data_IF_051818660924
#
_entry.id   IF_051818660924
#
_cell.length_a   1.000
_cell.length_b   1.000
_cell.length_c   1.000
_cell.angle_alpha   90.00
_cell.angle_beta   90.00
_cell.angle_gamma   90.00
#
_symmetry.space_group_name_H-M   'P 1'
#
loop_
_entity.id
_entity.type
_entity.pdbx_description
1 polymer ?
#
# COMPACT_ATOMS: atom_id res chain seq x y z
N UNK A 1 -24.91 -42.07 -21.90
CA UNK A 1 -24.09 -40.61 -21.94
C UNK A 1 -25.36 -39.83 -22.70
N UNK A 2 -26.69 -39.89 -22.75
CA UNK A 2 -28.24 -38.87 -22.54
C UNK A 2 -28.47 -38.12 -21.11
N UNK A 3 -27.70 -39.19 -19.85
CA UNK A 3 -28.04 -38.98 -18.21
C UNK A 3 -26.96 -37.85 -18.39
N UNK A 4 -25.46 -37.85 -18.45
CA UNK A 4 -24.59 -36.51 -18.62
C UNK A 4 -25.29 -35.46 -18.93
N UNK A 5 -25.47 -35.45 -20.50
CA UNK A 5 -26.16 -34.24 -21.05
C UNK A 5 -27.19 -33.21 -20.21
N UNK A 6 -28.13 -34.46 -19.54
CA UNK A 6 -29.16 -33.79 -19.36
C UNK A 6 -28.52 -33.19 -18.17
N UNK A 7 -28.08 -34.27 -17.05
CA UNK A 7 -27.12 -33.31 -15.52
C UNK A 7 -26.78 -32.53 -15.80
N UNK A 8 -25.93 -32.36 -16.73
CA UNK A 8 -25.34 -30.69 -17.46
C UNK A 8 -25.91 -29.95 -17.55
N UNK A 9 -26.98 -30.17 -18.73
CA UNK A 9 -28.28 -28.52 -18.90
C UNK A 9 -28.95 -28.32 -17.54
N UNK A 10 -29.23 -29.38 -16.79
CA UNK A 10 -30.04 -28.88 -15.67
C UNK A 10 -28.97 -28.03 -14.45
N UNK A 11 -27.42 -28.19 -14.66
CA UNK A 11 -26.53 -27.64 -14.04
C UNK A 11 -26.60 -26.61 -14.20
N UNK A 12 -26.51 -26.07 -15.73
CA UNK A 12 -26.52 -24.99 -16.42
C UNK A 12 -27.48 -23.98 -16.02
N UNK A 13 -28.86 -24.66 -16.17
CA UNK A 13 -30.44 -24.16 -15.79
C UNK A 13 -30.11 -23.07 -14.17
N UNK A 14 -29.91 -24.41 -13.48
CA UNK A 14 -29.86 -23.67 -12.09
C UNK A 14 -28.83 -22.79 -11.72
N UNK A 15 -27.64 -22.73 -12.03
CA UNK A 15 -26.25 -21.61 -12.27
C UNK A 15 -26.99 -20.09 -13.16
N UNK A 16 -27.47 -20.32 -14.10
CA UNK A 16 -28.13 -18.94 -14.72
C UNK A 16 -29.37 -18.45 -13.71
N UNK A 17 -30.22 -19.07 -13.04
CA UNK A 17 -30.97 -18.74 -12.30
C UNK A 17 -30.99 -18.36 -10.81
N UNK A 18 -29.62 -19.16 -11.07
CA UNK A 18 -28.76 -18.60 -8.91
C UNK A 18 -27.78 -16.98 -9.64
N UNK A 19 -27.53 -16.76 -11.34
CA UNK A 19 -27.04 -15.59 -11.06
C UNK A 19 -28.38 -14.79 -11.25
N UNK A 20 -29.12 -14.71 -12.16
CA UNK A 20 -30.44 -14.10 -12.31
C UNK A 20 -31.06 -13.27 -10.43
N UNK A 21 -31.12 -14.31 -9.48
CA UNK A 21 -31.42 -14.30 -8.37
C UNK A 21 -30.30 -13.35 -7.73
N UNK A 22 -29.36 -13.17 -8.16
CA UNK A 22 -27.81 -12.25 -7.00
C UNK A 22 -27.76 -11.09 -8.16
N UNK A 23 -28.42 -10.94 -9.21
CA UNK A 23 -28.04 -9.96 -9.97
C UNK A 23 -29.45 -8.97 -9.44
N UNK A 24 -30.64 -9.60 -9.52
CA UNK A 24 -31.59 -8.77 -8.99
C UNK A 24 -31.47 -8.40 -7.72
N UNK A 25 -30.66 -9.10 -7.12
CA UNK A 25 -30.07 -8.32 -5.79
C UNK A 25 -29.20 -7.05 -5.68
N UNK A 26 -28.03 -7.38 -5.90
CA UNK A 26 -27.17 -6.52 -6.29
C UNK A 26 -28.13 -5.21 -6.92
N UNK A 27 -28.84 -5.38 -7.70
CA UNK A 27 -29.21 -4.09 -7.95
C UNK A 27 -30.37 -3.30 -7.06
N UNK A 28 -31.01 -4.29 -6.32
CA UNK A 28 -31.67 -3.98 -5.16
C UNK A 28 -30.72 -3.19 -4.01
N UNK A 29 -29.60 -3.71 -4.31
CA UNK A 29 -28.70 -3.29 -2.96
C UNK A 29 -28.55 -1.81 -3.22
N UNK A 30 -28.15 -1.88 -4.81
CA UNK A 30 -27.51 -0.85 -5.19
C UNK A 30 -28.36 0.26 -5.55
N UNK A 31 -29.96 0.06 -5.83
CA UNK A 31 -30.73 0.98 -5.15
C UNK A 31 -31.08 1.67 -4.23
N UNK A 32 -31.36 0.70 -3.15
CA UNK A 32 -31.36 1.08 -1.62
C UNK A 32 -30.30 2.02 -1.40
N UNK A 33 -29.27 1.96 -1.42
CA UNK A 33 -27.84 2.51 -1.47
C UNK A 33 -27.74 3.97 -1.78
N UNK A 34 -28.19 4.29 -2.94
CA UNK A 34 -28.20 5.64 -3.78
C UNK A 34 -27.97 6.68 -3.17
N UNK A 35 -29.59 6.29 -2.26
CA UNK A 35 -29.78 8.09 -1.88
C UNK A 35 -28.27 8.43 -0.41
N UNK A 36 -28.28 6.71 0.08
CA UNK A 36 -26.62 7.40 1.26
C UNK A 36 -25.58 7.98 0.34
N UNK A 37 -25.46 7.46 -0.66
CA UNK A 37 -24.20 7.67 -1.64
C UNK A 37 -24.04 9.26 -2.17
N UNK A 38 -25.51 9.81 -2.75
CA UNK A 38 -25.83 10.73 -3.27
C UNK A 38 -25.64 11.87 -2.15
N UNK A 39 -25.87 11.21 -0.88
CA UNK A 39 -25.86 12.62 0.43
C UNK A 39 -24.35 12.70 0.74
N UNK A 40 -23.71 11.66 0.94
CA UNK A 40 -22.31 11.30 1.25
C UNK A 40 -21.03 12.15 0.06
N UNK A 41 -21.79 12.45 -1.03
CA UNK A 41 -21.31 12.87 -2.93
C UNK A 41 -21.07 14.17 -1.97
N UNK A 42 -22.13 15.11 -1.78
CA UNK A 42 -22.50 16.49 -1.56
C UNK A 42 -21.95 16.99 -0.26
N UNK A 43 -21.39 16.27 0.40
CA UNK A 43 -20.74 16.40 1.81
C UNK A 43 -19.27 16.31 1.50
N UNK A 44 -18.61 15.18 0.51
CA UNK A 44 -17.47 15.30 0.29
C UNK A 44 -16.35 15.76 -0.73
N UNK A 45 -17.31 16.58 -0.97
CA UNK A 45 -16.56 17.40 -2.08
C UNK A 45 -15.28 18.71 -1.58
N UNK A 46 -15.33 18.56 -0.16
CA UNK A 46 -14.77 19.56 0.87
C UNK A 46 -12.91 18.46 0.26
N UNK A 47 -12.65 17.40 -0.38
CA UNK A 47 -11.61 16.35 0.09
C UNK A 47 -11.66 15.03 -0.70
N UNK A 48 -10.80 14.82 -1.61
CA UNK A 48 -10.87 13.61 -2.53
C UNK A 48 -10.16 12.13 -1.72
N UNK A 49 -9.69 12.65 -0.39
CA UNK A 49 -8.89 11.95 1.04
C UNK A 49 -10.46 11.76 1.69
N UNK A 50 -11.22 12.27 1.98
CA UNK A 50 -12.63 12.03 3.05
C UNK A 50 -13.59 11.24 1.59
N UNK A 51 -13.57 11.07 0.56
CA UNK A 51 -14.40 10.25 -0.19
C UNK A 51 -13.92 8.60 -0.71
N UNK A 52 -12.55 8.84 -0.59
CA UNK A 52 -12.11 7.21 -0.49
C UNK A 52 -12.33 6.83 0.28
N UNK A 53 -11.58 7.39 2.17
CA UNK A 53 -12.01 6.83 3.05
C UNK A 53 -13.28 6.38 3.30
N UNK A 54 -14.73 7.06 2.87
CA UNK A 54 -16.18 7.00 2.98
C UNK A 54 -16.17 5.42 2.23
N UNK A 55 -16.00 5.02 0.86
CA UNK A 55 -16.05 4.36 -0.25
C UNK A 55 -15.23 2.82 0.51
N UNK A 56 -13.93 3.07 1.42
CA UNK A 56 -13.49 1.80 1.84
C UNK A 56 -13.85 1.75 3.37
N UNK A 57 -14.58 2.36 4.40
CA UNK A 57 -15.21 2.06 5.51
C UNK A 57 -16.41 1.64 5.57
N UNK A 58 -17.24 2.16 4.44
CA UNK A 58 -18.87 1.57 4.74
C UNK A 58 -19.13 0.24 3.95
N UNK A 59 -19.53 -0.71 4.95
CA UNK A 59 -19.72 -2.14 4.73
C UNK A 59 -20.47 -2.35 3.95
N UNK A 60 -21.92 -1.47 3.61
CA UNK A 60 -22.60 -1.64 2.37
C UNK A 60 -22.13 -1.91 0.89
N UNK A 61 -20.95 -0.99 0.53
CA UNK A 61 -20.16 -0.52 -0.50
C UNK A 61 -19.69 -1.91 -0.59
N UNK A 62 -19.08 -2.41 0.51
CA UNK A 62 -17.94 -3.59 0.53
C UNK A 62 -19.02 -5.37 0.22
N UNK A 63 -20.04 -5.12 0.89
CA UNK A 63 -21.33 -6.15 0.34
C UNK A 63 -21.19 -6.09 -1.14
N UNK A 64 -21.65 -5.03 -1.45
CA UNK A 64 -22.00 -4.84 -3.17
C UNK A 64 -20.53 -5.13 -3.75
N UNK A 65 -19.45 -4.38 -3.77
CA UNK A 65 -18.34 -4.78 -4.75
C UNK A 65 -18.22 -6.28 -4.73
N UNK A 66 -18.22 -7.35 -3.48
CA UNK A 66 -18.02 -8.66 -3.47
C UNK A 66 -19.08 -9.19 -4.33
N UNK A 67 -20.20 -8.83 -3.82
CA UNK A 67 -21.56 -9.66 -4.49
C UNK A 67 -21.65 -9.41 -6.29
N UNK A 68 -20.91 -8.11 -6.65
CA UNK A 68 -20.66 -7.68 -8.35
C UNK A 68 -19.35 -8.82 -8.65
N UNK A 69 -18.27 -8.91 -7.63
CA UNK A 69 -17.31 -9.88 -8.41
C UNK A 69 -17.70 -11.15 -8.60
N UNK A 70 -18.47 -11.73 -7.27
CA UNK A 70 -18.83 -13.13 -7.24
C UNK A 70 -19.90 -13.68 -8.53
N UNK A 71 -20.74 -12.32 -9.01
CA UNK A 71 -21.75 -12.44 -10.24
C UNK A 71 -20.87 -12.28 -11.53
N UNK A 72 -19.44 -11.74 -11.30
CA UNK A 72 -19.32 -11.63 -12.52
C UNK A 72 -18.58 -12.60 -12.79
N UNK A 73 -17.74 -13.27 -11.66
CA UNK A 73 -16.94 -14.80 -12.11
C UNK A 73 -18.09 -16.00 -12.39
N UNK A 74 -19.47 -15.52 -11.78
CA UNK A 74 -20.11 -16.81 -11.59
C UNK A 74 -20.67 -16.44 -13.62
N UNK A 75 -21.01 -15.67 -14.09
CA UNK A 75 -21.49 -15.37 -15.24
C UNK A 75 -20.52 -16.05 -16.58
N UNK A 76 -18.91 -15.53 -16.28
CA UNK A 76 -17.99 -15.93 -16.75
C UNK A 76 -17.91 -17.34 -17.22
N UNK A 77 -18.06 -17.91 -15.94
CA UNK A 77 -17.60 -19.39 -15.68
C UNK A 77 -19.51 -20.22 -16.44
N UNK A 78 -20.21 -19.57 -16.30
CA UNK A 78 -21.37 -19.62 -17.09
C UNK A 78 -20.97 -20.25 -18.41
N UNK A 79 -20.76 -19.35 -18.75
CA UNK A 79 -20.96 -18.73 -19.96
C UNK A 79 -19.66 -19.72 -20.47
N UNK A 80 -18.33 -19.74 -19.78
CA UNK A 80 -16.98 -20.88 -20.77
C UNK A 80 -17.78 -21.83 -20.75
N UNK A 81 -18.14 -22.56 -19.62
CA UNK A 81 -19.21 -23.96 -19.49
C UNK A 81 -19.86 -24.30 -20.75
N UNK A 82 -20.83 -23.23 -20.83
CA UNK A 82 -22.26 -23.15 -22.28
C UNK A 82 -21.41 -22.99 -23.50
N UNK A 83 -20.20 -22.48 -23.51
CA UNK A 83 -19.28 -22.56 -24.95
C UNK A 83 -18.73 -23.80 -24.49
N UNK A 84 -18.55 -24.86 -23.88
CA UNK A 84 -17.62 -25.90 -23.95
C UNK A 84 -18.69 -27.28 -23.94
N UNK A 85 -19.83 -26.90 -23.65
CA UNK A 85 -20.43 -27.99 -24.10
C UNK A 85 -21.52 -27.81 -25.09
N UNK A 86 -21.96 -26.72 -25.51
CA UNK A 86 -22.41 -26.34 -26.79
C UNK A 86 -21.79 -25.43 -27.82
N UNK A 87 -20.55 -26.17 -28.31
CA UNK A 87 -19.57 -25.66 -29.12
C UNK A 87 -20.62 -24.76 -30.73
N UNK A 88 -21.37 -25.67 -31.19
CA UNK A 88 -22.45 -24.94 -31.95
C UNK A 88 -23.22 -23.03 -31.63
N UNK A 89 -23.06 -22.86 -30.20
CA UNK A 89 -23.27 -21.65 -29.68
C UNK A 89 -22.58 -20.39 -29.95
N UNK A 90 -21.08 -21.18 -29.75
CA UNK A 90 -20.19 -20.32 -29.96
C UNK A 90 -19.56 -19.71 -31.52
N UNK A 91 -19.21 -18.65 -31.74
CA UNK A 91 -18.25 -17.92 -33.15
C UNK A 91 -17.38 -18.32 -33.30
N UNK A 92 -17.00 -19.50 -33.83
CA UNK A 92 -15.72 -19.86 -34.02
C UNK A 92 -15.47 -21.23 -33.95
N UNK A 93 -15.36 -22.13 -35.26
CA UNK A 93 -14.75 -23.52 -35.83
C UNK A 93 -13.57 -22.56 -36.66
N UNK A 94 -12.88 -21.71 -35.79
CA UNK A 94 -11.66 -21.76 -36.34
C UNK A 94 -10.90 -22.60 -36.27
N UNK A 95 -10.37 -23.43 -36.85
CA UNK A 95 -10.17 -25.01 -37.21
C UNK A 95 -8.77 -25.21 -36.47
N UNK A 96 -8.14 -26.79 -36.35
CA UNK A 96 -7.62 -27.00 -35.77
C UNK A 96 -6.03 -27.12 -36.33
N UNK A 97 -5.96 -25.93 -37.73
CA UNK A 97 -5.10 -25.74 -38.26
C UNK A 97 -4.16 -24.53 -37.67
N UNK A 98 -5.14 -23.97 -37.05
CA UNK A 98 -4.43 -22.52 -36.26
C UNK A 98 -3.84 -22.83 -35.09
N UNK A 99 -3.10 -24.16 -34.20
CA UNK A 99 -2.31 -24.19 -33.04
C UNK A 99 -1.41 -23.19 -32.92
N UNK A 100 -0.76 -22.66 -33.71
CA UNK A 100 0.78 -21.38 -33.25
C UNK A 100 -0.08 -20.53 -32.86
N UNK A 101 -1.34 -20.26 -34.07
CA UNK A 101 -2.44 -18.90 -33.66
C UNK A 101 -2.43 -18.71 -31.86
N UNK A 102 -3.49 -19.99 -31.55
CA UNK A 102 -4.07 -20.30 -30.42
C UNK A 102 -2.80 -20.24 -29.41
N UNK A 103 -1.53 -20.93 -29.58
CA UNK A 103 -0.88 -20.74 -28.44
C UNK A 103 -0.02 -19.04 -28.31
N UNK A 104 -0.34 -18.55 -29.19
CA UNK A 104 0.64 -16.68 -29.35
C UNK A 104 -0.73 -15.80 -28.76
N UNK A 105 -2.03 -16.55 -28.95
CA UNK A 105 -3.59 -15.91 -27.93
C UNK A 105 -2.94 -16.22 -26.49
N UNK A 106 -2.98 -16.87 -26.20
CA UNK A 106 -2.50 -17.57 -24.86
C UNK A 106 -1.91 -16.99 -24.12
N UNK A 107 -0.76 -17.05 -24.88
CA UNK A 107 0.65 -16.11 -24.47
C UNK A 107 0.34 -14.86 -24.26
N UNK A 108 -0.26 -13.93 -25.38
CA UNK A 108 -0.30 -12.79 -24.66
C UNK A 108 -1.51 -12.41 -23.87
N UNK A 109 -2.82 -13.20 -23.77
CA UNK A 109 -3.39 -13.50 -22.49
C UNK A 109 -2.74 -13.27 -20.99
N UNK A 110 -1.73 -14.79 -21.29
CA UNK A 110 -0.72 -14.67 -20.15
C UNK A 110 -0.01 -13.84 -19.71
N UNK A 111 0.23 -13.05 -20.65
CA UNK A 111 1.52 -12.00 -20.57
C UNK A 111 0.61 -10.42 -19.80
N UNK A 112 -0.27 -10.30 -20.29
CA UNK A 112 -1.51 -9.35 -19.99
C UNK A 112 -1.85 -9.27 -18.53
N UNK A 113 -1.87 -11.16 -18.21
CA UNK A 113 -2.68 -11.27 -16.81
C UNK A 113 -1.67 -11.24 -15.97
N UNK A 114 -0.27 -11.82 -16.43
CA UNK A 114 0.89 -11.69 -15.57
C UNK A 114 1.45 -9.81 -15.20
N UNK A 115 1.25 -9.30 -16.03
CA UNK A 115 1.62 -7.65 -16.19
C UNK A 115 0.44 -7.36 -15.25
N UNK A 116 -0.43 -7.33 -14.69
CA UNK A 116 -1.78 -6.83 -14.14
C UNK A 116 -1.02 -6.73 -12.87
N UNK A 117 -0.06 -8.10 -12.25
CA UNK A 117 0.41 -8.57 -11.01
C UNK A 117 1.09 -7.02 -10.33
N UNK A 118 2.50 -7.04 -11.55
CA UNK A 118 3.24 -5.47 -10.79
C UNK A 118 2.20 -4.11 -11.50
N UNK A 119 1.24 -4.18 -11.47
CA UNK A 119 0.79 -2.89 -11.82
C UNK A 119 -0.78 -2.91 -10.29
N UNK A 120 -0.95 -4.43 -10.30
CA UNK A 120 -0.82 -4.24 -8.70
C UNK A 120 -0.20 -3.53 -7.87
N UNK A 121 0.59 -3.89 -7.51
CA UNK A 121 1.79 -3.78 -7.28
C UNK A 121 2.46 -2.15 -7.06
N UNK A 122 2.46 -1.74 -8.16
CA UNK A 122 2.65 -0.49 -8.20
C UNK A 122 1.84 0.54 -8.04
N UNK A 123 0.58 0.12 -7.96
CA UNK A 123 -0.91 1.12 -7.76
C UNK A 123 -0.71 0.58 -5.98
N UNK A 124 -0.50 -0.08 -5.55
CA UNK A 124 -0.28 -0.16 -4.18
C UNK A 124 0.96 0.56 -3.67
N UNK A 125 1.96 0.41 -3.80
CA UNK A 125 3.10 1.44 -3.79
C UNK A 125 2.64 2.84 -4.07
N UNK A 126 2.09 3.28 -4.95
CA UNK A 126 1.44 4.60 -5.53
C UNK A 126 0.70 5.10 -3.95
N UNK A 127 0.48 3.91 -3.72
CA UNK A 127 -0.83 4.75 -2.50
C UNK A 127 -0.52 4.42 -1.40
N UNK A 128 0.62 3.70 -0.84
CA UNK A 128 1.23 3.30 -0.21
C UNK A 128 2.05 4.78 0.38
N UNK A 129 2.97 5.19 -0.57
CA UNK A 129 3.54 6.78 -0.61
C UNK A 129 2.81 7.90 -0.77
N UNK A 130 1.80 7.60 -1.47
CA UNK A 130 0.54 8.87 -1.38
C UNK A 130 0.00 9.50 0.14
N UNK A 131 0.36 8.18 1.54
CA UNK A 131 0.06 8.31 2.65
C UNK A 131 -1.51 8.26 2.62
N UNK A 132 -1.75 7.43 1.59
CA UNK A 132 -3.62 7.01 1.94
C UNK A 132 -3.41 5.28 2.68
N UNK A 133 -3.17 5.58 3.80
CA UNK A 133 -3.21 4.35 5.07
C UNK A 133 -3.99 2.96 4.70
N UNK A 134 -5.19 3.42 3.57
CA UNK A 134 -5.97 2.37 3.01
C UNK A 134 -6.56 2.44 2.03
N UNK A 135 -5.63 1.50 0.84
CA UNK A 135 -6.08 1.22 -0.13
C UNK A 135 -8.01 1.10 -0.50
N UNK A 136 -8.43 1.93 -1.14
CA UNK A 136 -9.62 1.55 -1.47
C UNK A 136 -10.08 0.14 -1.83
N UNK A 137 -10.73 -0.49 -0.63
CA UNK A 137 -11.54 -2.03 -0.99
C UNK A 137 -11.82 -2.12 -2.58
N UNK A 138 -12.87 -1.04 -3.18
CA UNK A 138 -13.63 -1.76 -4.60
C UNK A 138 -12.17 -1.13 -5.48
N UNK A 139 -10.93 -0.57 -5.52
CA UNK A 139 -9.93 -0.50 -6.23
C UNK A 139 -9.15 -1.87 -6.15
N UNK A 140 -8.93 -2.64 -5.11
CA UNK A 140 -8.40 -3.92 -4.67
C UNK A 140 -9.05 -5.11 -5.33
N UNK A 141 -10.54 -4.78 -5.06
CA UNK A 141 -11.22 -5.87 -5.51
C UNK A 141 -11.53 -5.99 -6.91
N UNK A 142 -11.24 -4.32 -8.08
CA UNK A 142 -11.89 -4.50 -8.90
C UNK A 142 -10.40 -4.76 -9.89
N UNK A 143 -9.56 -5.26 -9.31
CA UNK A 143 -8.11 -5.49 -10.48
C UNK A 143 -8.62 -6.85 -10.39
N UNK A 144 -8.50 -7.64 -9.62
CA UNK A 144 -8.51 -9.22 -10.06
C UNK A 144 -9.98 -9.60 -10.49
N UNK A 145 -10.96 -8.63 -10.47
CA UNK A 145 -12.66 -8.76 -11.46
C UNK A 145 -11.90 -9.19 -13.05
N UNK A 146 -10.65 -8.36 -13.50
CA UNK A 146 -10.43 -8.17 -14.72
C UNK A 146 -9.86 -9.73 -15.33
N UNK A 147 -9.79 -10.93 -14.22
CA UNK A 147 -9.19 -12.45 -14.59
C UNK A 147 -10.08 -12.97 -15.15
N UNK A 148 -11.77 -12.94 -14.69
CA UNK A 148 -13.08 -13.30 -15.56
C UNK A 148 -12.68 -13.55 -16.87
N UNK A 149 -12.97 -12.11 -17.27
CA UNK A 149 -12.74 -11.38 -18.57
C UNK A 149 -12.02 -11.60 -19.57
N UNK A 150 -10.39 -11.67 -19.03
CA UNK A 150 -9.24 -12.77 -19.92
C UNK A 150 -9.53 -14.09 -19.82
N UNK A 151 -10.43 -14.93 -18.78
CA UNK A 151 -10.69 -16.21 -19.20
C UNK A 151 -11.71 -16.38 -20.01
N UNK A 152 -12.57 -15.92 -20.37
CA UNK A 152 -13.61 -15.76 -21.37
C UNK A 152 -12.98 -15.42 -23.07
N UNK A 153 -12.38 -14.19 -23.17
CA UNK A 153 -11.97 -14.03 -23.89
C UNK A 153 -10.42 -15.12 -24.66
N UNK A 154 -10.22 -15.63 -23.54
CA UNK A 154 -9.42 -16.80 -24.13
C UNK A 154 -9.75 -18.16 -24.45
N UNK A 155 -11.11 -18.05 -23.82
CA UNK A 155 -11.89 -19.35 -24.04
C UNK A 155 -12.48 -19.26 -25.54
N UNK A 156 -13.16 -18.01 -26.00
CA UNK A 156 -13.51 -17.97 -27.30
C UNK A 156 -12.48 -17.63 -28.33
N UNK A 157 -11.72 -17.46 -28.00
CA UNK A 157 -10.56 -17.30 -28.90
C UNK A 157 -9.43 -18.66 -29.29
N UNK A 158 -9.85 -19.07 -28.43
CA UNK A 158 -8.60 -20.49 -28.41
C UNK A 158 -9.26 -21.62 -28.09
N UNK A 159 -10.30 -21.96 -27.67
CA UNK A 159 -11.01 -23.29 -26.95
C UNK A 159 -9.93 -24.04 -25.89
N UNK A 160 -9.51 -22.98 -25.68
CA UNK A 160 -8.45 -23.75 -24.17
C UNK A 160 -9.09 -23.78 -22.85
N UNK A 161 -9.75 -24.39 -22.75
CA UNK A 161 -10.61 -24.78 -21.09
C UNK A 161 -9.30 -24.83 -20.32
N UNK A 162 -8.35 -25.55 -19.97
CA UNK A 162 -7.45 -25.78 -19.23
C UNK A 162 -6.77 -24.20 -19.17
N UNK A 163 -6.70 -23.30 -19.83
CA UNK A 163 -5.65 -22.18 -19.51
C UNK A 163 -6.56 -21.19 -19.13
N UNK A 164 -8.11 -20.80 -19.41
CA UNK A 164 -9.27 -20.57 -19.12
C UNK A 164 -9.35 -20.82 -17.50
N UNK A 165 -9.47 -22.13 -17.28
CA UNK A 165 -9.75 -21.95 -15.67
C UNK A 165 -8.27 -22.03 -14.65
N UNK A 166 -7.43 -21.62 -15.45
CA UNK A 166 -5.96 -21.41 -15.31
C UNK A 166 -5.89 -19.77 -14.46
N UNK A 167 -6.96 -19.32 -15.59
CA UNK A 167 -6.87 -18.05 -15.63
C UNK A 167 -8.01 -17.26 -14.21
N UNK A 168 -9.20 -18.10 -14.18
CA UNK A 168 -10.10 -17.88 -13.15
C UNK A 168 -9.51 -18.51 -11.44
N UNK A 169 -8.65 -19.13 -11.65
CA UNK A 169 -8.43 -19.73 -10.38
C UNK A 169 -6.88 -19.20 -10.18
N UNK A 170 -6.30 -17.79 -11.12
CA UNK A 170 -5.54 -16.75 -10.39
C UNK A 170 -6.15 -15.90 -9.96
N UNK A 171 -7.46 -15.07 -10.64
CA UNK A 171 -8.44 -14.27 -10.14
C UNK A 171 -8.61 -14.77 -8.97
N UNK A 172 -9.70 -15.85 -8.85
CA UNK A 172 -9.29 -16.19 -7.12
C UNK A 172 -8.46 -15.95 -6.32
N UNK A 173 -7.14 -16.99 -6.42
CA UNK A 173 -6.31 -16.97 -5.47
C UNK A 173 -5.75 -15.55 -5.25
N UNK A 174 -5.97 -14.53 -6.35
CA UNK A 174 -5.56 -12.80 -6.06
C UNK A 174 -6.94 -12.12 -4.77
N UNK A 175 -8.13 -12.54 -5.26
CA UNK A 175 -9.30 -11.94 -4.74
C UNK A 175 -8.67 -12.54 -3.19
N UNK A 176 -8.44 -13.83 -2.61
CA UNK A 176 -8.30 -14.03 -1.31
C UNK A 176 -7.06 -13.60 -0.63
N UNK A 177 -6.03 -13.55 -1.30
CA UNK A 177 -4.79 -12.69 -1.03
C UNK A 177 -5.17 -10.87 -0.98
N UNK A 178 -6.58 -10.37 -1.55
CA UNK A 178 -6.85 -9.24 -1.29
C UNK A 178 -7.52 -8.98 0.14
N UNK A 179 -8.43 -10.18 0.33
CA UNK A 179 -9.17 -10.11 1.40
C UNK A 179 -8.25 -10.62 2.86
N UNK A 180 -7.37 -11.53 2.71
CA UNK A 180 -6.03 -11.61 3.80
C UNK A 180 -5.43 -10.37 3.99
N UNK A 181 -4.72 -9.55 2.77
CA UNK A 181 -4.01 -8.44 3.35
C UNK A 181 -5.23 -7.66 3.88
N UNK A 182 -6.14 -7.19 3.90
CA UNK A 182 -7.82 -7.10 4.29
C UNK A 182 -7.58 -6.93 6.23
N UNK A 183 -7.68 -8.69 6.10
CA UNK A 183 -7.92 -8.64 7.39
C UNK A 183 -6.67 -8.27 8.13
N UNK A 184 -5.42 -8.14 8.02
CA UNK A 184 -4.56 -7.63 8.46
C UNK A 184 -4.15 -6.35 9.10
N UNK A 185 -5.74 -5.34 8.21
CA UNK A 185 -5.06 -3.35 8.37
C UNK A 185 -6.40 -4.02 9.51
N UNK A 186 -6.91 -4.69 9.73
CA UNK A 186 -8.74 -4.73 10.60
C UNK A 186 -8.68 -5.11 11.70
N UNK A 187 -7.05 -5.29 12.00
CA UNK A 187 -6.89 -5.12 13.46
C UNK A 187 -6.82 -4.13 14.79
N UNK A 188 -7.58 -4.39 15.89
CA UNK A 188 -8.16 -3.56 16.90
C UNK A 188 -6.86 -2.53 17.71
N UNK A 189 -7.17 -1.71 17.62
CA UNK A 189 -6.15 -1.09 18.27
C UNK A 189 -6.03 -1.59 19.99
N UNK A 190 -5.12 -1.74 20.58
CA UNK A 190 -4.76 -3.08 21.66
C UNK A 190 -4.87 -1.55 23.08
N UNK A 191 -5.54 -1.86 23.92
CA UNK A 191 -5.18 -1.34 25.21
C UNK A 191 -3.70 -1.19 25.55
N UNK A 192 -2.50 -0.21 25.76
CA UNK A 192 -1.58 0.13 25.95
C UNK A 192 -1.06 -0.46 26.65
N UNK A 193 -1.61 -1.69 27.88
CA UNK A 193 -1.17 -2.36 28.77
C UNK A 193 -0.84 -3.89 28.24
N UNK A 194 -2.16 -4.36 26.72
CA UNK A 194 -1.91 -5.38 26.37
C UNK A 194 -0.76 -5.41 24.70
N UNK A 195 0.28 -4.60 24.85
CA UNK A 195 0.82 -4.09 23.83
C UNK A 195 2.24 -5.60 24.40
N UNK A 196 2.27 -6.51 23.29
CA UNK A 196 3.30 -7.40 23.09
C UNK A 196 4.78 -6.78 22.81
N UNK A 197 5.79 -6.51 23.40
CA UNK A 197 6.77 -5.59 23.51
C UNK A 197 7.27 -5.57 22.21
N UNK A 198 7.80 -6.96 21.89
CA UNK A 198 8.56 -7.65 21.11
C UNK A 198 7.61 -7.72 19.64
N UNK A 199 6.60 -7.65 19.69
CA UNK A 199 5.87 -7.34 18.35
C UNK A 199 5.79 -6.25 18.01
N UNK A 200 5.43 -5.03 18.97
CA UNK A 200 5.80 -3.64 18.16
C UNK A 200 7.58 -3.42 18.31
N UNK A 201 8.63 -4.04 18.77
CA UNK A 201 10.22 -4.08 18.15
C UNK A 201 10.44 -4.15 16.74
N UNK A 202 9.70 -5.35 16.43
CA UNK A 202 9.58 -6.13 15.83
C UNK A 202 8.92 -5.40 13.96
N UNK A 203 8.04 -5.06 14.56
CA UNK A 203 7.22 -4.41 13.74
C UNK A 203 7.44 -2.89 13.65
N UNK A 204 8.32 -2.34 14.13
CA UNK A 204 9.14 -1.05 14.06
C UNK A 204 10.67 -1.12 13.42
N UNK A 205 11.00 -2.23 13.78
CA UNK A 205 12.51 -2.38 12.55
C UNK A 205 11.92 -2.65 11.35
N UNK A 206 11.19 -3.28 10.69
CA UNK A 206 10.17 -3.09 9.66
C UNK A 206 10.07 -1.96 9.08
N UNK A 207 9.45 -1.07 9.91
CA UNK A 207 8.91 0.25 9.51
C UNK A 207 10.15 1.00 9.44
N UNK A 208 11.09 1.07 10.09
CA UNK A 208 12.39 1.27 9.78
C UNK A 208 13.33 0.98 8.32
N UNK A 209 12.86 -0.61 8.14
CA UNK A 209 13.80 -1.12 7.05
C UNK A 209 12.70 -0.15 6.11
N UNK A 210 12.08 0.34 5.94
CA UNK A 210 11.12 0.44 4.78
C UNK A 210 11.35 2.30 4.84
N UNK A 211 11.42 2.95 5.58
CA UNK A 211 11.54 4.24 5.63
C UNK A 211 12.97 4.42 4.79
N UNK A 212 14.06 3.98 5.16
CA UNK A 212 15.45 3.49 5.08
C UNK A 212 15.41 3.33 3.39
N UNK A 213 14.57 2.20 2.94
CA UNK A 213 14.70 2.09 1.49
C UNK A 213 13.90 3.30 0.56
N UNK A 214 13.45 4.44 1.24
CA UNK A 214 13.38 5.17 0.01
C UNK A 214 14.46 6.69 -0.09
N UNK A 215 15.42 6.23 0.94
CA UNK A 215 16.64 7.34 0.94
C UNK A 215 17.11 7.09 -0.47
N UNK A 216 17.95 7.71 -1.15
CA UNK A 216 19.00 7.99 -2.42
C UNK A 216 20.08 7.46 -1.85
N UNK A 217 20.64 6.45 -2.39
CA UNK A 217 20.95 6.00 -3.70
C UNK A 217 19.46 5.01 -4.25
N UNK A 218 18.57 4.95 -4.71
CA UNK A 218 17.57 4.31 -5.21
C UNK A 218 17.87 3.04 -6.33
N UNK A 219 18.41 2.06 -5.86
CA UNK A 219 18.69 1.02 -6.72
C UNK A 219 17.73 1.00 -7.90
N UNK A 220 18.35 0.75 -9.31
CA UNK A 220 17.55 0.70 -10.69
C UNK A 220 17.14 -0.46 -10.62
N UNK A 221 15.91 -0.65 -10.53
CA UNK A 221 15.50 -2.43 -11.35
C UNK A 221 15.20 -3.22 -9.89
N UNK A 222 15.04 -4.56 -10.79
CA UNK A 222 14.47 -6.08 -10.20
C UNK A 222 15.97 -5.99 -9.41
N UNK A 223 16.93 -6.23 -8.94
CA UNK A 223 18.33 -6.77 -8.07
C UNK A 223 17.57 -7.73 -7.38
N UNK A 224 17.85 -9.18 -7.28
CA UNK A 224 17.37 -10.09 -6.63
C UNK A 224 17.42 -9.84 -5.05
N UNK A 225 17.94 -8.96 -4.38
CA UNK A 225 18.56 -9.06 -3.25
C UNK A 225 17.06 -7.53 -2.84
N UNK A 226 17.15 -6.34 -3.87
CA UNK A 226 15.94 -5.58 -3.96
C UNK A 226 14.54 -6.28 -3.86
N UNK A 227 14.52 -7.75 -4.60
CA UNK A 227 13.66 -8.48 -4.39
C UNK A 227 13.06 -9.15 -3.28
N UNK A 228 14.07 -9.87 -2.36
CA UNK A 228 14.34 -10.47 -1.41
C UNK A 228 14.12 -9.52 -0.32
N UNK A 229 14.44 -8.45 -0.25
CA UNK A 229 13.76 -7.20 0.76
C UNK A 229 12.42 -6.78 0.26
N UNK A 230 11.77 -6.63 -0.91
CA UNK A 230 10.51 -6.52 -0.92
C UNK A 230 9.62 -7.41 -0.09
N UNK A 231 10.16 -9.00 -0.52
CA UNK A 231 9.00 -10.48 0.28
C UNK A 231 9.49 -10.19 1.36
N UNK A 232 10.73 -9.54 2.44
CA UNK A 232 11.05 -9.87 3.79
C UNK A 232 9.59 -8.35 3.94
N UNK A 233 9.77 -7.08 3.58
CA UNK A 233 9.18 -6.38 3.67
C UNK A 233 7.31 -6.96 3.90
N UNK A 234 6.96 -7.10 2.81
CA UNK A 234 5.54 -8.04 2.34
C UNK A 234 4.98 -8.89 3.28
N UNK A 235 5.91 -9.98 3.79
CA UNK A 235 5.71 -10.94 4.80
C UNK A 235 5.66 -10.15 6.36
N UNK A 236 6.82 -9.34 6.48
CA UNK A 236 5.91 -8.42 7.68
C UNK A 236 5.53 -7.55 7.79
N UNK A 237 4.37 -7.59 7.03
CA UNK A 237 3.38 -6.58 6.77
C UNK A 237 2.81 -6.15 8.49
N UNK A 238 2.11 -7.72 8.87
CA UNK A 238 1.55 -7.79 9.69
C UNK A 238 1.99 -7.18 11.21
N UNK A 239 3.43 -6.99 11.36
CA UNK A 239 3.92 -6.57 12.60
C UNK A 239 4.08 -5.07 12.71
N UNK A 240 5.19 -4.46 11.15
CA UNK A 240 4.28 -3.29 10.65
C UNK A 240 2.76 -2.52 11.15
N UNK A 241 2.03 -3.26 10.51
CA UNK A 241 0.94 -2.55 10.88
C UNK A 241 0.42 -2.56 12.29
N UNK A 242 0.79 -3.58 13.25
CA UNK A 242 0.80 -3.69 14.71
C UNK A 242 1.70 -2.39 15.49
N UNK A 243 2.54 -2.07 14.75
CA UNK A 243 3.46 -0.61 15.07
C UNK A 243 2.77 0.62 14.74
N UNK A 244 2.18 0.84 13.78
CA UNK A 244 2.09 2.08 12.85
C UNK A 244 0.89 2.33 13.64
N UNK A 245 0.05 1.26 14.24
CA UNK A 245 -1.44 1.62 14.61
C UNK A 245 -1.20 1.72 16.38
N UNK A 246 -0.21 0.79 17.08
CA UNK A 246 -0.26 0.92 18.53
C UNK A 246 0.92 1.94 18.89
N UNK A 247 1.67 3.00 18.15
CA UNK A 247 2.72 3.60 18.46
C UNK A 247 2.16 5.12 17.85
N UNK A 248 2.32 6.40 18.59
CA UNK A 248 2.54 7.73 18.20
C UNK A 248 3.26 8.24 17.80
N UNK A 249 4.73 7.12 17.99
CA UNK A 249 6.05 7.92 17.10
C UNK A 249 5.60 7.31 15.85
N UNK A 250 4.73 7.00 15.30
CA UNK A 250 4.28 6.53 13.37
C UNK A 250 3.49 8.23 13.46
N UNK A 251 2.89 8.70 13.89
CA UNK A 251 2.35 10.18 13.36
C UNK A 251 3.35 10.88 13.34
N UNK A 252 4.18 11.13 14.51
CA UNK A 252 5.32 11.95 14.57
C UNK A 252 6.19 11.78 13.21
N UNK A 253 6.65 10.97 13.04
CA UNK A 253 7.55 10.55 11.68
C UNK A 253 7.02 10.67 10.52
N UNK A 254 5.68 10.58 10.53
CA UNK A 254 4.72 10.97 9.19
C UNK A 254 5.07 12.32 9.54
N UNK A 255 4.68 12.93 10.17
CA UNK A 255 4.60 14.89 10.30
C UNK A 255 5.61 15.05 9.38
N UNK A 256 7.10 14.47 9.67
CA UNK A 256 8.38 15.18 9.74
C UNK A 256 8.84 14.56 8.52
N UNK A 257 8.09 13.58 7.76
CA UNK A 257 7.90 13.02 6.57
C UNK A 257 7.14 13.37 5.51
N UNK A 258 6.25 14.36 5.67
CA UNK A 258 5.10 14.88 5.27
C UNK A 258 5.42 15.12 4.02
N UNK A 259 6.77 16.58 3.59
CA UNK A 259 7.32 17.34 2.82
C UNK A 259 8.25 16.10 1.38
N UNK A 260 8.23 14.60 2.12
CA UNK A 260 9.02 13.80 1.11
C UNK A 260 7.32 13.56 0.28
N UNK A 261 6.12 13.04 1.06
CA UNK A 261 5.13 12.49 0.79
C UNK A 261 4.03 13.35 -0.46
N UNK A 262 4.29 14.54 0.42
CA UNK A 262 3.65 16.00 -0.59
C UNK A 262 4.35 16.03 -2.27
N UNK A 263 6.06 15.84 -2.28
CA UNK A 263 6.57 16.10 -3.16
C UNK A 263 6.78 15.00 -4.27
N UNK A 264 6.18 13.62 -3.51
CA UNK A 264 5.54 12.06 -4.60
C UNK A 264 4.44 12.46 -5.01
N UNK A 265 3.58 13.21 -4.03
CA UNK A 265 1.76 13.14 -4.63
C UNK A 265 1.69 13.90 -5.49
N UNK A 266 2.31 15.44 -5.77
CA UNK A 266 3.11 16.37 -7.50
C UNK A 266 3.19 15.86 -7.91
N UNK A 267 4.77 14.74 -8.20
CA UNK A 267 5.39 14.50 -8.94
C UNK A 267 4.85 12.98 -9.63
N UNK A 268 4.11 12.30 -8.46
CA UNK A 268 2.98 11.55 -9.39
C UNK A 268 1.57 11.73 -10.22
N UNK A 269 1.34 12.63 -10.06
CA UNK A 269 0.05 13.77 -11.08
C UNK A 269 1.12 13.93 -12.25
N UNK A 270 2.04 14.59 -12.26
CA UNK A 270 2.76 14.70 -13.65
C UNK A 270 3.48 13.22 -14.16
N UNK A 271 3.72 12.32 -13.67
CA UNK A 271 4.00 11.08 -13.87
C UNK A 271 2.28 10.43 -15.17
N UNK A 272 1.05 10.42 -13.87
CA UNK A 272 0.17 9.67 -14.80
C UNK A 272 -0.20 10.93 -16.52
N UNK A 273 0.04 12.18 -16.35
CA UNK A 273 0.03 12.55 -17.84
C UNK A 273 0.94 12.17 -18.75
N UNK A 274 2.37 11.93 -18.35
CA UNK A 274 3.13 11.35 -19.03
C UNK A 274 2.65 9.69 -19.75
N UNK A 275 2.59 9.36 -18.70
CA UNK A 275 2.13 7.95 -19.04
C UNK A 275 0.78 7.91 -19.86
N UNK A 276 -0.31 8.69 -19.50
CA UNK A 276 -1.28 8.96 -20.49
C UNK A 276 -0.66 9.08 -22.33
N UNK A 277 0.37 10.22 -22.43
CA UNK A 277 0.73 10.84 -23.73
C UNK A 277 1.83 9.62 -24.03
N UNK A 278 2.69 8.91 -23.29
CA UNK A 278 3.24 7.38 -24.03
C UNK A 278 2.33 6.19 -24.35
N UNK A 279 1.19 6.51 -23.41
CA UNK A 279 0.22 5.41 -23.92
C UNK A 279 -0.03 6.01 -25.70
N UNK A 280 -0.97 6.70 -25.93
CA UNK A 280 -1.30 7.11 -26.93
C UNK A 280 -0.01 6.92 -27.98
N UNK A 281 0.81 7.68 -27.70
CA UNK A 281 2.02 7.08 -28.95
C UNK A 281 2.59 5.68 -29.19
N UNK A 282 2.59 4.79 -27.72
CA UNK A 282 2.13 3.57 -28.32
C UNK A 282 1.07 2.73 -29.02
N UNK A 283 0.24 3.27 -28.63
CA UNK A 283 -0.93 3.34 -29.60
C UNK A 283 -0.50 3.36 -31.08
N UNK A 284 0.06 4.65 -31.19
CA UNK A 284 0.43 5.23 -32.49
C UNK A 284 1.16 3.93 -33.21
N UNK A 285 2.30 3.48 -32.62
CA UNK A 285 3.50 3.17 -32.96
C UNK A 285 3.11 1.79 -33.23
N UNK A 286 2.25 1.11 -32.18
CA UNK A 286 1.63 -0.54 -32.23
C UNK A 286 0.59 -0.26 -33.80
N UNK A 287 -0.43 0.17 -33.88
CA UNK A 287 -0.77 0.95 -35.75
C UNK A 287 -0.34 0.74 -36.63
N UNK A 288 1.01 1.52 -36.27
CA UNK A 288 2.01 1.81 -37.50
C UNK A 288 3.03 0.24 -37.71
N UNK A 289 2.92 -0.30 -36.14
CA UNK A 289 3.43 -1.65 -36.78
C UNK A 289 2.86 -3.02 -37.01
N UNK A 290 1.56 -2.53 -37.29
CA UNK A 290 0.79 -3.66 -37.53
C UNK A 290 0.61 -3.73 -39.22
N UNK A 291 0.70 -2.44 -39.86
CA UNK A 291 0.70 -2.13 -41.46
C UNK A 291 2.04 -2.82 -41.39
N UNK A 292 3.55 -2.69 -40.86
CA UNK A 292 4.25 -2.86 -41.37
C UNK A 292 4.74 -4.15 -41.54
N UNK A 293 4.26 -5.10 -40.64
CA UNK A 293 4.40 -6.92 -40.10
C UNK A 293 3.49 -7.31 -40.97
N UNK A 294 2.21 -7.04 -41.11
CA UNK A 294 1.38 -7.47 -42.29
C UNK A 294 2.06 -6.82 -44.06
N UNK A 295 2.63 -5.94 -44.14
CA UNK A 295 3.22 -5.95 -45.34
C UNK A 295 4.26 -6.65 -45.96
N UNK A 296 5.40 -6.23 -44.59
CA UNK A 296 6.54 -6.86 -45.01
C UNK A 296 6.77 -8.12 -44.84
N UNK A 297 5.92 -8.58 -43.19
CA UNK A 297 6.57 -10.41 -43.16
C UNK A 297 5.53 -11.30 -43.13
N UNK A 298 4.74 -10.78 -44.09
CA UNK A 298 3.56 -11.75 -44.51
C UNK A 298 2.50 -12.57 -43.45
N UNK A 299 3.01 -11.89 -42.24
CA UNK A 299 2.56 -12.56 -40.70
C UNK A 299 0.91 -12.11 -41.02
N UNK A 300 -0.07 -13.23 -40.80
CA UNK A 300 -1.13 -12.68 -40.51
C UNK A 300 -1.84 -11.37 -39.00
N UNK A 301 -2.71 -11.00 -39.57
CA UNK A 301 -2.96 -9.57 -39.07
C UNK A 301 -3.03 -10.02 -37.70
N UNK A 302 -3.68 -11.44 -37.13
CA UNK A 302 -3.67 -11.23 -35.61
C UNK A 302 -1.98 -11.88 -34.68
N UNK A 303 -1.34 -12.10 -35.74
CA UNK A 303 -0.01 -12.29 -35.26
C UNK A 303 0.27 -10.78 -35.20
N UNK A 304 0.66 -10.50 -35.95
CA UNK A 304 1.03 -8.91 -35.96
C UNK A 304 0.36 -7.99 -35.06
N UNK A 305 -0.83 -8.02 -34.49
CA UNK A 305 -1.69 -7.37 -33.26
C UNK A 305 -1.00 -7.80 -32.45
N UNK A 306 -0.62 -9.10 -32.30
CA UNK A 306 -0.28 -9.71 -30.98
C UNK A 306 1.01 -9.66 -30.75
N UNK A 307 2.28 -10.16 -31.16
CA UNK A 307 3.41 -9.07 -31.12
C UNK A 307 4.11 -8.04 -30.97
N UNK A 308 2.95 -6.81 -31.54
CA UNK A 308 3.06 -5.84 -31.15
C UNK A 308 2.57 -5.23 -30.26
N UNK A 309 1.27 -6.00 -29.35
CA UNK A 309 0.98 -5.56 -27.79
C UNK A 309 1.94 -6.13 -26.90
N UNK A 310 2.63 -6.99 -27.00
CA UNK A 310 3.26 -8.08 -26.55
C UNK A 310 4.30 -6.78 -26.49
N UNK A 311 5.03 -6.66 -27.48
CA UNK A 311 6.10 -5.49 -27.77
C UNK A 311 5.79 -4.32 -26.37
N UNK A 312 4.99 -3.54 -27.11
CA UNK A 312 4.35 -2.27 -26.83
C UNK A 312 3.99 -2.23 -25.23
N UNK A 313 3.41 -2.98 -24.29
CA UNK A 313 3.22 -3.70 -23.19
C UNK A 313 4.90 -3.47 -22.14
N UNK A 314 5.83 -4.62 -23.25
CA UNK A 314 6.91 -4.51 -22.26
C UNK A 314 8.02 -3.09 -22.22
N UNK A 315 7.53 -2.24 -23.55
CA UNK A 315 8.45 -1.08 -23.56
C UNK A 315 7.37 -0.38 -22.70
N UNK A 316 6.67 0.06 -22.32
CA UNK A 316 5.42 0.79 -21.26
C UNK A 316 6.18 0.14 -19.87
N UNK A 317 6.56 -0.96 -19.83
CA UNK A 317 6.48 -1.50 -18.42
C UNK A 317 7.66 -1.00 -17.86
N UNK A 318 9.03 -0.81 -18.93
CA UNK A 318 10.28 -0.82 -18.73
C UNK A 318 10.33 0.74 -18.86
N UNK A 319 9.40 2.03 -19.60
CA UNK A 319 9.76 3.11 -19.54
C UNK A 319 8.70 3.67 -18.24
N UNK A 320 7.90 3.12 -17.29
CA UNK A 320 7.02 3.02 -16.37
C UNK A 320 8.50 2.85 -15.12
N UNK A 321 8.78 1.96 -15.49
CA UNK A 321 9.50 1.22 -13.96
C UNK A 321 11.09 2.53 -13.91
N UNK A 322 11.22 2.54 -15.54
CA UNK A 322 11.93 3.29 -15.27
C UNK A 322 12.16 5.19 -14.60
N UNK A 323 11.16 5.43 -15.01
CA UNK A 323 10.17 6.94 -14.43
C UNK A 323 9.72 7.11 -12.83
N UNK A 324 9.24 6.13 -12.67
CA UNK A 324 9.31 5.29 -11.30
C UNK A 324 10.65 6.05 -10.45
N UNK A 325 10.94 4.69 -11.13
CA UNK A 325 12.62 5.12 -10.38
C UNK A 325 13.48 6.26 -10.44
N UNK A 326 13.46 7.29 -11.39
CA UNK A 326 13.93 8.70 -11.37
C UNK A 326 13.34 9.41 -10.59
N UNK A 327 11.99 9.47 -10.04
CA UNK A 327 11.11 10.56 -9.38
C UNK A 327 11.49 9.94 -8.16
N UNK A 328 11.71 8.75 -7.95
CA UNK A 328 12.07 8.05 -6.30
C UNK A 328 12.94 8.58 -5.74
N UNK A 329 14.17 8.58 -6.73
CA UNK A 329 15.68 8.56 -6.87
C UNK A 329 15.37 10.39 -6.66
N UNK A 330 15.21 11.03 -7.15
CA UNK A 330 15.41 12.75 -7.27
C UNK A 330 14.29 12.75 -5.90
N UNK A 331 13.29 12.48 -5.27
CA UNK A 331 12.92 12.83 -4.20
C UNK A 331 13.40 12.10 -3.13
N UNK A 332 13.71 11.21 -3.33
CA UNK A 332 15.11 10.53 -1.97
C UNK A 332 16.17 11.64 -1.73
N UNK A 333 16.33 12.16 -2.48
CA UNK A 333 17.88 13.41 -3.05
C UNK A 333 17.07 14.30 -2.13
N UNK A 334 16.42 14.65 -2.95
CA UNK A 334 15.58 15.94 -2.51
C UNK A 334 15.20 15.84 -0.78
N UNK A 335 14.81 14.93 -0.13
CA UNK A 335 14.27 14.80 0.95
C UNK A 335 15.41 14.05 2.10
N UNK A 336 16.11 13.72 1.56
CA UNK A 336 17.77 12.85 2.25
C UNK A 336 17.51 13.40 3.65
N UNK A 337 17.53 14.25 3.71
CA UNK A 337 17.85 14.76 5.21
C UNK A 337 16.69 14.64 6.42
N UNK A 338 15.25 14.93 5.50
CA UNK A 338 14.47 14.09 6.34
C UNK A 338 14.11 12.98 6.95
N UNK A 339 14.05 12.61 5.48
CA UNK A 339 14.72 10.87 5.71
C UNK A 339 15.01 10.00 6.44
N UNK A 340 16.25 10.64 6.81
CA UNK A 340 17.23 10.54 7.70
C UNK A 340 17.04 10.49 9.14
N UNK A 341 16.37 11.80 9.27
CA UNK A 341 15.86 12.37 10.64
C UNK A 341 14.76 11.41 10.98
N UNK A 342 13.58 10.90 9.89
CA UNK A 342 12.91 10.13 10.57
C UNK A 342 13.17 8.98 10.81
N UNK A 343 14.49 8.43 10.39
CA UNK A 343 14.87 6.79 10.48
C UNK A 343 15.52 6.78 12.03
N UNK A 344 16.50 8.11 12.17
CA UNK A 344 17.20 8.10 13.77
C UNK A 344 16.16 8.38 14.65
N UNK A 345 15.01 9.49 14.26
CA UNK A 345 14.44 9.79 15.30
C UNK A 345 13.59 8.34 15.45
N UNK A 346 13.02 7.40 14.82
CA UNK A 346 12.90 5.94 15.27
C UNK A 346 13.79 4.99 15.72
N UNK A 347 15.11 5.13 15.38
CA UNK A 347 15.98 3.60 16.34
C UNK A 347 16.30 4.53 17.46
N UNK A 348 16.36 5.90 17.93
CA UNK A 348 16.54 6.37 19.21
C UNK A 348 15.33 5.38 19.75
N UNK A 349 13.94 6.28 19.70
CA UNK A 349 13.16 5.31 20.26
C UNK A 349 12.80 3.88 20.43
N UNK A 350 13.68 2.63 19.47
CA UNK A 350 13.52 1.61 19.31
C UNK A 350 14.74 1.02 20.69
N UNK A 351 15.74 2.03 20.78
CA UNK A 351 16.59 1.63 22.00
C UNK A 351 16.17 1.61 22.99
N UNK A 352 15.43 2.97 23.38
CA UNK A 352 14.64 3.47 24.51
C UNK A 352 14.12 2.21 24.81
N UNK A 353 13.09 1.55 24.15
CA UNK A 353 11.65 1.14 24.28
C UNK A 353 12.09 -0.30 24.33
N UNK A 354 13.60 -0.83 23.79
CA UNK A 354 14.16 -2.27 24.03
C UNK A 354 14.82 -2.43 25.54
N UNK A 355 15.66 -1.56 26.01
CA UNK A 355 15.99 -0.96 26.92
C UNK A 355 15.13 -1.28 28.21
N UNK A 356 13.68 -0.72 28.36
CA UNK A 356 12.57 -0.37 29.22
C UNK A 356 11.81 -2.02 29.07
N UNK A 357 12.20 -2.96 28.24
CA UNK A 357 11.34 -4.03 27.87
C UNK A 357 12.65 -5.72 28.34
N UNK A 358 13.73 -5.09 28.50
CA UNK A 358 14.91 -5.84 28.13
C UNK A 358 14.88 -7.18 27.53
N UNK A 359 14.90 -6.46 25.97
CA UNK A 359 14.55 -7.38 24.86
C UNK A 359 15.92 -7.49 24.52
N UNK A 360 16.24 -8.17 23.83
CA UNK A 360 17.56 -9.03 22.95
C UNK A 360 17.81 -8.08 21.36
N UNK A 361 18.75 -7.50 21.45
CA UNK A 361 18.69 -6.46 20.30
C UNK A 361 18.65 -7.41 18.65
N UNK A 362 19.49 -8.87 18.81
CA UNK A 362 19.86 -9.67 17.84
C UNK A 362 18.57 -10.39 16.94
N UNK A 363 17.40 -10.11 17.72
CA UNK A 363 16.15 -10.81 17.58
C UNK A 363 15.05 -9.62 16.52
N UNK A 364 15.59 -8.15 16.38
CA UNK A 364 15.11 -7.01 15.40
C UNK A 364 15.93 -6.72 14.71
N UNK A 365 16.45 -7.57 13.46
CA UNK A 365 17.35 -6.89 12.74
C UNK A 365 16.86 -6.22 11.52
N UNK A 366 17.33 -5.00 11.84
CA UNK A 366 17.13 -3.67 10.58
C UNK A 366 18.07 -4.04 9.33
N UNK A 367 16.75 -4.01 7.86
CA UNK A 367 18.38 -4.05 7.13
C UNK A 367 17.98 -2.19 6.60
N UNK A 368 19.44 -2.15 6.41
CA UNK A 368 19.28 -0.44 6.12
C UNK A 368 20.54 -0.65 4.69
N UNK A 369 20.55 0.92 4.19
CA UNK A 369 21.48 0.87 2.87
C UNK A 369 22.21 1.68 3.33
N UNK A 370 22.47 2.36 4.55
CA UNK A 370 23.43 3.56 5.19
C UNK A 370 23.64 3.02 6.21
N UNK A 371 24.98 3.29 6.41
CA UNK A 371 25.18 2.70 8.19
C UNK A 371 25.76 4.32 9.14
N UNK A 372 25.44 5.28 8.75
CA UNK A 372 25.76 6.43 8.91
C UNK A 372 24.07 7.00 10.31
N UNK A 373 23.40 5.69 11.11
CA UNK A 373 22.42 6.22 11.86
C UNK A 373 23.43 5.86 12.79
N UNK A 374 23.52 6.32 14.26
CA UNK A 374 23.45 6.07 15.45
C UNK A 374 23.03 5.41 16.85
N UNK A 375 23.41 4.63 17.65
CA UNK A 375 23.03 3.27 18.19
C UNK A 375 22.46 2.35 17.52
N UNK A 376 23.11 2.00 15.99
CA UNK A 376 23.19 0.66 15.93
C UNK A 376 24.62 0.21 15.91
N UNK A 377 25.13 -1.67 15.39
CA UNK A 377 25.90 -2.09 15.00
C UNK A 377 25.51 -2.50 14.06
N UNK A 378 26.44 -2.84 13.12
CA UNK A 378 26.12 -3.16 11.09
C UNK A 378 27.32 -4.64 11.56
N UNK A 379 26.41 -5.23 10.69
CA UNK A 379 26.79 -6.52 9.66
C UNK A 379 26.86 -5.94 7.97
N UNK A 380 27.93 -6.18 7.62
CA UNK A 380 27.55 -5.99 6.02
C UNK A 380 28.07 -7.28 5.59
N UNK A 381 26.49 -7.06 4.89
CA UNK A 381 26.17 -7.94 3.69
C UNK A 381 26.67 -7.49 2.22
N UNK A 382 26.91 -6.43 1.72
CA UNK A 382 27.08 -6.32 0.71
C UNK A 382 27.37 -4.96 0.59
N UNK A 383 27.87 -3.93 -0.81
CA UNK A 383 28.15 -3.30 -1.21
C UNK A 383 26.80 -2.30 -0.87
N UNK A 384 26.99 -1.28 0.13
CA UNK A 384 25.88 -0.56 0.06
C UNK A 384 24.32 -1.55 1.01
N UNK A 385 24.86 -2.99 1.57
CA UNK A 385 23.73 -3.87 2.46
C UNK A 385 24.01 -3.66 3.53
N UNK A 386 23.40 -3.51 4.57
CA UNK A 386 23.68 -3.72 6.14
C UNK A 386 22.46 -4.38 7.06
N UNK A 387 22.80 -4.90 7.63
CA UNK A 387 22.01 -5.41 8.85
C UNK A 387 22.50 -4.71 10.33
N UNK A 388 21.18 -3.39 10.71
CA UNK A 388 21.92 -2.58 12.13
C UNK A 388 20.88 -3.79 12.63
N UNK A 389 21.24 -3.31 13.95
CA UNK A 389 21.26 -4.07 15.09
C UNK A 389 21.21 -2.96 16.26
N UNK A 390 20.47 -2.83 17.31
CA UNK A 390 20.45 -2.13 18.41
C UNK A 390 21.76 -2.24 19.20
N UNK A 391 22.15 -1.16 19.64
CA UNK A 391 23.43 -1.01 19.94
C UNK A 391 22.89 -0.75 21.74
N UNK A 392 22.85 -1.60 22.79
CA UNK A 392 22.90 -1.55 24.17
C UNK A 392 24.62 -0.59 24.90
N UNK A 393 24.31 0.24 24.96
CA UNK A 393 25.58 0.97 25.58
C UNK A 393 25.31 0.80 27.23
N UNK A 394 26.18 -0.13 27.89
CA UNK A 394 26.33 -0.42 29.14
C UNK A 394 26.61 0.67 29.96
N UNK A 395 27.16 2.06 29.70
CA UNK A 395 27.40 3.16 29.98
C UNK A 395 26.52 4.49 29.96
N UNK A 396 25.10 4.10 29.01
CA UNK A 396 24.15 4.76 28.79
C UNK A 396 23.35 5.12 30.73
N UNK A 397 23.64 4.13 31.51
CA UNK A 397 22.72 4.00 32.34
C UNK A 397 23.06 5.53 33.31
N UNK A 398 23.49 6.37 33.08
CA UNK A 398 24.31 7.29 33.48
C UNK A 398 23.07 8.15 33.43
N UNK A 399 21.68 8.71 33.87
CA UNK A 399 20.84 9.96 33.62
C UNK A 399 22.07 10.96 33.33
N UNK A 400 21.17 11.47 31.86
CA UNK A 400 22.16 12.49 31.58
C UNK A 400 21.58 14.01 32.24
N UNK A 401 20.51 13.44 33.21
CA UNK A 401 20.29 14.64 34.10
C UNK A 401 21.27 14.76 35.46
N UNK A 402 22.26 13.38 35.64
CA UNK A 402 22.89 14.17 36.40
C UNK A 402 24.30 14.73 36.15
N UNK A 403 25.23 14.87 35.19
CA UNK A 403 26.12 15.24 34.65
C UNK A 403 26.53 16.31 33.97
N UNK A 404 25.98 16.98 33.39
CA UNK A 404 26.30 18.89 32.90
C UNK A 404 26.45 19.49 33.99
N UNK A 405 27.18 19.24 34.58
CA UNK A 405 27.91 20.52 36.39
C UNK A 405 28.91 20.66 35.02
N UNK A 406 28.94 21.65 34.45
CA UNK A 406 30.44 22.18 33.62
C UNK A 406 30.66 22.82 35.03
N UNK A 407 32.01 22.46 35.69
CA UNK A 407 32.52 22.79 36.64
C UNK A 407 33.67 24.20 36.41
N UNK A 408 33.12 25.67 36.76
CA UNK A 408 34.24 26.45 36.18
C UNK A 408 35.42 26.07 37.48
N UNK A 409 36.78 26.94 36.99
CA UNK A 409 38.03 26.73 37.47
C UNK A 409 38.08 27.24 38.94
N UNK A 410 37.27 27.70 39.96
CA UNK A 410 36.90 27.77 41.14
C UNK A 410 36.55 27.15 42.14
N UNK A 411 35.86 25.99 41.86
CA UNK A 411 35.30 24.69 42.36
C UNK A 411 34.13 25.16 43.40
N UNK A 412 33.15 26.32 43.30
CA UNK A 412 32.17 26.46 43.58
C UNK A 412 30.57 25.99 42.96
N UNK A 413 30.12 25.10 43.60
CA UNK A 413 28.46 24.58 43.15
C UNK A 413 27.73 26.30 42.24
N UNK A 414 27.53 25.82 41.36
CA UNK A 414 26.25 27.15 40.53
C UNK A 414 24.85 26.17 41.21
N UNK A 415 24.30 26.82 42.54
CA UNK A 415 22.93 26.56 42.41
C UNK A 415 22.07 26.74 41.22
N UNK A 416 21.49 25.64 40.40
CA UNK A 416 20.70 25.54 39.34
C UNK A 416 19.12 26.30 40.03
N UNK A 417 18.98 27.72 40.30
CA UNK A 417 17.37 27.89 39.84
C UNK A 417 16.78 27.85 39.39
N UNK A 418 16.02 25.92 39.18
CA UNK A 418 15.19 25.83 39.17
C UNK A 418 13.80 25.94 39.71
N UNK A 419 13.66 27.39 39.61
CA UNK A 419 12.26 27.49 39.77
C UNK A 419 11.00 27.52 39.74
N UNK A 420 10.31 26.66 40.23
CA UNK A 420 9.47 25.86 39.49
C UNK A 420 8.38 26.63 38.82
N UNK A 421 8.41 26.45 37.45
CA UNK A 421 7.63 26.76 36.02
C UNK A 421 6.54 26.76 36.04
N UNK A 422 5.46 27.29 36.67
CA UNK A 422 3.69 26.47 36.79
C UNK A 422 3.17 26.45 35.52
N UNK A 423 1.77 26.14 35.63
CA UNK A 423 0.92 25.94 34.45
C UNK A 423 -0.47 26.79 34.31
N UNK A 424 -0.69 26.98 33.44
CA UNK A 424 -2.17 27.91 33.16
C UNK A 424 -3.57 26.94 32.37
N UNK A 425 -4.59 26.55 32.94
CA UNK A 425 -5.42 25.89 32.28
C UNK A 425 -6.98 26.14 32.18
N UNK A 426 -7.71 26.63 31.06
CA UNK A 426 -8.56 27.08 30.87
C UNK A 426 -9.63 26.10 31.49
N UNK A 427 -10.53 26.13 32.40
CA UNK A 427 -11.89 25.73 32.53
C UNK A 427 -13.10 25.25 31.20
N UNK A 428 -12.83 26.02 30.19
CA UNK A 428 -14.31 25.91 29.10
C UNK A 428 -13.24 24.76 28.26
N UNK A 429 -12.30 25.01 27.57
CA UNK A 429 -11.47 24.19 26.27
C UNK A 429 -10.60 23.19 26.64
N UNK A 430 -10.57 23.37 27.74
CA UNK A 430 -9.00 22.49 28.62
C UNK A 430 -7.68 22.85 27.90
N UNK A 431 -7.43 23.67 27.08
CA UNK A 431 -6.02 24.00 27.16
C UNK A 431 -5.39 24.15 28.07
N UNK A 432 -4.23 23.67 27.63
CA UNK A 432 -2.95 24.46 29.19
C UNK A 432 -1.76 25.11 28.28
N UNK A 433 -1.29 25.75 29.16
CA UNK A 433 -0.40 26.87 28.31
C UNK A 433 0.82 26.92 29.50
N UNK A 434 2.19 26.64 29.14
CA UNK A 434 3.14 26.33 30.33
C UNK A 434 3.88 27.84 30.41
N UNK A 435 4.05 28.68 31.71
CA UNK A 435 4.27 29.99 31.86
C UNK A 435 6.05 30.05 31.54
N UNK A 436 6.27 30.60 30.41
CA UNK A 436 7.84 31.02 30.68
C UNK A 436 8.78 31.69 31.85
N UNK A 437 9.90 31.50 31.83
CA UNK A 437 10.94 32.06 33.23
C UNK A 437 10.38 33.52 33.57
N UNK A 438 9.95 34.56 32.82
CA UNK A 438 9.58 36.23 32.82
C UNK A 438 8.51 36.16 33.01
N UNK A 439 6.99 34.84 32.70
CA UNK A 439 5.32 35.47 33.31
C UNK A 439 5.03 35.01 34.12
N UNK A 440 4.48 35.91 34.79
CA UNK A 440 3.39 35.78 35.96
C UNK A 440 2.11 35.05 35.38
N UNK A 441 1.52 34.38 36.30
CA UNK A 441 0.06 33.85 35.96
C UNK A 441 -0.79 35.11 36.22
N UNK A 442 -0.83 36.60 36.35
CA UNK A 442 -1.43 37.63 36.35
C UNK A 442 -1.35 38.15 35.25
N UNK A 443 -0.14 37.85 34.32
CA UNK A 443 -0.52 38.13 32.50
C UNK A 443 -1.77 37.89 32.12
N UNK A 444 -2.23 36.64 32.67
CA UNK A 444 -2.82 36.23 31.34
C UNK A 444 -4.11 36.37 32.51
N UNK A 445 -5.19 36.73 31.57
CA UNK A 445 -6.83 37.34 32.52
C UNK A 445 -8.39 36.37 32.29
N UNK A 446 -7.73 35.50 30.57
CA UNK A 446 -8.79 34.78 30.20
C UNK A 446 -7.94 33.78 28.95
N UNK A 447 -8.59 32.50 28.37
CA UNK A 447 -8.33 32.37 27.22
C UNK A 447 -8.78 32.79 25.94
N UNK A 448 -8.56 32.38 24.96
CA UNK A 448 -8.44 32.67 23.66
C UNK A 448 -10.28 32.60 23.28
N UNK A 449 -10.21 31.28 24.23
CA UNK A 449 -12.24 30.87 23.89
C UNK A 449 -12.72 31.92 24.66
N UNK A 450 -12.93 32.59 25.57
CA UNK A 450 -13.55 33.51 26.27
C UNK A 450 -13.22 32.71 28.06
N UNK A 451 -12.76 31.59 28.11
CA UNK A 451 -12.92 30.68 29.68
C UNK A 451 -11.68 31.24 30.23
N UNK A 452 -12.12 30.86 31.89
CA UNK A 452 -11.22 31.21 32.92
C UNK A 452 -10.20 30.20 32.49
N UNK A 453 -8.42 31.31 33.50
CA UNK A 453 -7.43 30.27 33.56
C UNK A 453 -7.29 29.64 35.01
N UNK A 454 -7.04 28.94 35.21
CA UNK A 454 -6.58 28.38 36.76
C UNK A 454 -5.13 27.96 36.47
N UNK A 455 -4.17 28.49 37.72
CA UNK A 455 -2.55 28.32 37.72
C UNK A 455 -2.67 26.97 38.15
N UNK A 456 -1.67 26.06 38.14
CA UNK A 456 -1.51 24.56 38.82
C UNK A 456 0.33 24.72 38.62
N UNK A 457 0.81 24.43 39.79
CA UNK A 457 2.20 24.17 39.81
C UNK A 457 2.88 23.36 39.15
N UNK A 458 2.42 22.27 39.30
CA UNK A 458 2.93 20.96 38.71
C UNK A 458 1.95 20.05 37.67
N UNK A 459 2.49 19.64 36.80
CA UNK A 459 1.89 18.60 35.52
C UNK A 459 0.96 17.38 36.11
N UNK A 460 1.60 17.53 37.05
CA UNK A 460 1.26 15.80 37.88
C UNK A 460 -0.25 16.04 38.80
N UNK A 461 -0.37 17.53 38.79
CA UNK A 461 -1.95 17.82 39.44
C UNK A 461 -3.00 17.71 38.61
N UNK A 462 -2.53 17.92 37.34
CA UNK A 462 -3.26 17.97 36.03
C UNK A 462 -3.96 16.26 35.55
N UNK A 463 -2.97 15.26 35.52
CA UNK A 463 -3.38 14.32 35.03
C UNK A 463 -4.41 13.19 36.34
#
# INVERSE_FOLDING_TARGET
MLDMELILMIFLIIMSLVELVLFVYVVYLIVKNIPKYLKSRKKSLRSYKEEMLFYSENLEVKKITILVSILIYLTVIDLILSLSFFPELGVGSLSAELGLNVFVIELIIAFVTFSMIPAYFVIKIAFKESGLEKVPFSLAAIIPTIFPLFAFINYNFTGNLPFSLFLLFCGVLFNIVALKYRDLNETKVLPQRDIEPRRMLKGMSIYITELESVRAPIPFGVTPHSLKNIFKLLLGQRERFFFVKNSNLHQKVRKKMDPYFQSGLKSSRESFLFFFIFMVLIFLVAASGIVIFDFILNLGFIYSLGMTLVAAMLIIYLALAWKINKIRTLNGEKHENDIKNAVQMSIDHGKKFLEENELKPEEFPIILRHNDYDGLEYEIKGEKDYIGFFKLDPNDFIDDDLNNVHLNDDGEKLKSDEEEQGYLICEECHGYYKLQEDESPEDFAECECGGKLKYHKDIDEIL
#
